data_IF_739146910014
#
_entry.id   IF_739146910014
#
_cell.length_a   1.000
_cell.length_b   1.000
_cell.length_c   1.000
_cell.angle_alpha   90.00
_cell.angle_beta   90.00
_cell.angle_gamma   90.00
#
_symmetry.space_group_name_H-M   'P 1'
#
loop_
_entity.id
_entity.type
_entity.pdbx_description
1 polymer ?
#
# COMPACT_ATOMS: atom_id res chain seq x y z
N UNK A 1 0.40 -14.65 16.57
CA UNK A 1 0.81 -13.60 15.66
C UNK A 1 1.62 -12.38 16.16
N UNK A 2 2.48 -12.30 15.12
CA UNK A 2 3.84 -11.80 15.79
C UNK A 2 3.14 -9.64 15.23
N UNK A 3 3.05 -9.54 16.60
CA UNK A 3 2.67 -7.55 16.62
C UNK A 3 4.19 -7.46 15.64
N UNK A 4 4.63 -7.10 14.28
CA UNK A 4 5.29 -6.71 13.94
C UNK A 4 5.38 -4.74 14.82
N UNK A 5 5.96 -4.66 15.62
CA UNK A 5 6.39 -3.70 16.35
C UNK A 5 7.06 -2.95 15.32
N UNK A 6 6.39 -1.43 15.00
CA UNK A 6 6.95 -0.94 14.13
C UNK A 6 7.12 0.81 15.26
N UNK A 7 8.26 0.63 15.27
CA UNK A 7 8.92 2.19 16.51
C UNK A 7 10.01 3.00 15.12
N UNK A 8 9.89 2.63 14.07
CA UNK A 8 10.81 3.79 13.11
C UNK A 8 9.76 4.09 12.17
N UNK A 9 10.08 6.05 11.85
CA UNK A 9 9.25 6.22 10.75
C UNK A 9 9.61 5.54 9.55
N UNK A 10 8.31 5.76 8.79
CA UNK A 10 8.83 4.87 7.02
C UNK A 10 9.41 5.72 6.33
N UNK A 11 10.48 4.92 5.69
CA UNK A 11 11.57 5.40 4.63
C UNK A 11 11.20 5.09 3.41
N UNK A 12 11.71 6.31 2.53
CA UNK A 12 11.40 6.15 1.46
C UNK A 12 12.32 6.78 0.41
N UNK A 13 12.36 6.31 -1.15
CA UNK A 13 13.52 6.47 -1.60
C UNK A 13 12.40 6.65 -2.90
N UNK A 14 12.57 8.22 -3.50
CA UNK A 14 11.88 8.53 -4.77
C UNK A 14 10.48 8.65 -4.40
N UNK A 15 9.71 7.95 -5.30
CA UNK A 15 8.17 7.90 -5.19
C UNK A 15 8.14 6.95 -4.24
N UNK A 16 8.27 5.75 -3.95
CA UNK A 16 8.71 4.90 -3.14
C UNK A 16 8.86 4.63 -1.79
N UNK A 17 7.53 3.92 -0.87
CA UNK A 17 8.07 4.28 0.18
C UNK A 17 7.81 2.34 1.31
N UNK A 18 8.35 2.81 2.45
CA UNK A 18 7.92 1.38 2.87
C UNK A 18 8.01 1.68 4.61
N UNK A 19 6.82 1.20 5.19
CA UNK A 19 6.04 1.67 6.74
C UNK A 19 6.65 0.57 7.63
N UNK A 20 6.86 -0.45 7.58
CA UNK A 20 7.53 -1.67 7.95
C UNK A 20 6.45 -2.57 8.14
N UNK A 21 5.24 -2.44 7.21
CA UNK A 21 4.02 -3.59 6.78
C UNK A 21 3.87 -3.49 5.28
N UNK A 22 4.00 -2.51 4.47
CA UNK A 22 4.09 -2.22 2.95
C UNK A 22 4.45 -1.26 2.34
N UNK A 23 4.53 -2.03 1.03
CA UNK A 23 5.73 -0.90 -0.11
C UNK A 23 4.54 -0.34 -0.70
N UNK A 24 4.89 1.02 -0.81
CA UNK A 24 3.61 1.92 -1.38
C UNK A 24 4.38 2.75 -2.01
N UNK A 25 3.64 3.51 -2.68
CA UNK A 25 3.81 4.89 -3.59
C UNK A 25 2.80 5.67 -3.15
N UNK A 26 3.33 6.63 -2.87
CA UNK A 26 2.73 8.36 -2.24
C UNK A 26 2.19 9.49 -3.73
N UNK A 27 1.33 9.41 -3.83
CA UNK A 27 0.28 10.55 -4.91
C UNK A 27 -0.24 11.36 -3.67
N UNK A 28 0.52 12.43 -4.07
CA UNK A 28 0.02 13.89 -2.76
C UNK A 28 -0.09 13.16 -1.79
N UNK A 29 -1.65 12.99 -0.92
CA UNK A 29 -1.21 12.65 0.30
C UNK A 29 -1.82 11.26 0.50
N UNK A 30 -2.13 10.63 -0.64
CA UNK A 30 -2.55 9.25 -0.56
C UNK A 30 -1.68 8.04 -1.10
N UNK A 31 -1.79 7.24 0.24
CA UNK A 31 -0.89 5.92 -0.29
C UNK A 31 -1.40 4.61 -1.24
N UNK A 32 -0.92 4.12 -1.94
CA UNK A 32 -1.20 2.94 -2.80
C UNK A 32 -0.18 1.82 -2.79
N UNK A 33 -0.50 0.83 -2.22
CA UNK A 33 0.56 -0.40 -1.87
C UNK A 33 0.62 -1.00 -3.88
N UNK A 34 1.01 -2.04 -4.18
CA UNK A 34 1.19 -2.25 -5.25
C UNK A 34 -0.42 -3.33 -5.65
N UNK A 35 -0.75 -3.43 -6.58
CA UNK A 35 -2.45 -3.93 -6.79
C UNK A 35 -1.85 -5.28 -7.13
N UNK A 36 -2.65 -6.26 -6.88
CA UNK A 36 -2.58 -7.72 -7.59
C UNK A 36 -2.98 -7.21 -9.23
N UNK A 37 -1.97 -8.00 -9.93
CA UNK A 37 -2.34 -8.03 -11.84
C UNK A 37 -3.69 -8.56 -12.29
N UNK A 38 -4.18 -9.18 -11.64
CA UNK A 38 -5.27 -10.02 -12.13
C UNK A 38 -6.56 -9.24 -11.17
N UNK A 39 -6.96 -8.96 -10.04
CA UNK A 39 -7.52 -7.68 -9.85
C UNK A 39 -7.46 -6.50 -10.52
N UNK A 40 -6.08 -5.53 -10.90
CA UNK A 40 -5.91 -4.91 -11.67
C UNK A 40 -6.59 -4.58 -13.18
N UNK A 41 -6.60 -5.63 -13.53
CA UNK A 41 -6.38 -5.99 -14.73
C UNK A 41 -8.08 -6.35 -15.12
N UNK A 42 -9.38 -7.09 -14.20
CA UNK A 42 -10.44 -6.93 -14.30
C UNK A 42 -11.13 -5.71 -13.73
N UNK A 43 -10.65 -4.72 -12.84
CA UNK A 43 -10.61 -2.93 -13.25
C UNK A 43 -10.58 -2.14 -13.98
N UNK A 44 -9.24 -2.39 -14.81
CA UNK A 44 -9.12 -1.95 -16.49
C UNK A 44 -10.22 -2.67 -16.96
N UNK A 45 -10.55 -3.89 -16.87
CA UNK A 45 -11.66 -3.97 -18.29
C UNK A 45 -12.93 -4.55 -17.54
N UNK A 46 -13.30 -3.57 -16.54
CA UNK A 46 -14.71 -3.43 -16.65
C UNK A 46 -15.91 -3.36 -17.15
N UNK A 47 -16.58 -3.99 -17.96
CA UNK A 47 -17.68 -3.50 -18.57
C UNK A 47 -18.82 -3.67 -17.37
N UNK A 48 -19.96 -2.67 -17.79
CA UNK A 48 -20.98 -2.77 -17.09
C UNK A 48 -22.01 -4.16 -16.97
N UNK A 49 -22.39 -5.10 -16.57
CA UNK A 49 -23.15 -5.86 -17.04
C UNK A 49 -24.29 -6.26 -17.27
N UNK A 50 -25.20 -4.39 -16.93
CA UNK A 50 -26.17 -4.42 -16.83
C UNK A 50 -27.30 -4.79 -15.88
N UNK A 51 -28.70 -4.29 -15.87
CA UNK A 51 -29.43 -4.71 -14.80
C UNK A 51 -29.55 -6.17 -14.48
N UNK A 52 -29.11 -6.55 -13.70
CA UNK A 52 -29.27 -8.26 -13.12
C UNK A 52 -31.02 -8.56 -13.60
N UNK A 53 -31.15 -9.58 -14.05
CA UNK A 53 -33.05 -9.88 -14.74
C UNK A 53 -33.18 -11.29 -14.21
N UNK A 54 -34.44 -11.11 -13.97
CA UNK A 54 -35.18 -12.39 -12.55
C UNK A 54 -35.24 -13.68 -14.29
N UNK A 55 -35.19 -14.67 -14.00
CA UNK A 55 -35.70 -15.88 -14.61
C UNK A 55 -36.82 -15.77 -15.55
N UNK A 56 -37.47 -14.35 -15.14
CA UNK A 56 -38.54 -13.96 -16.25
C UNK A 56 -38.15 -12.76 -16.83
N UNK A 57 -36.90 -12.28 -17.19
CA UNK A 57 -36.77 -11.61 -17.99
C UNK A 57 -36.96 -10.27 -17.56
N UNK A 58 -37.38 -9.64 -15.93
CA UNK A 58 -38.03 -8.88 -15.51
C UNK A 58 -36.45 -8.35 -14.63
N UNK A 59 -36.39 -6.99 -14.39
CA UNK A 59 -35.23 -6.30 -13.74
C UNK A 59 -35.91 -6.69 -12.73
N UNK A 60 -34.64 -7.64 -11.60
CA UNK A 60 -34.87 -7.56 -10.38
C UNK A 60 -34.31 -5.99 -9.28
N UNK A 61 -35.39 -7.16 -8.14
CA UNK A 61 -35.79 -5.82 -7.05
C UNK A 61 -34.15 -5.41 -6.18
N UNK A 62 -33.65 -6.64 -6.30
CA UNK A 62 -32.24 -6.29 -5.58
C UNK A 62 -31.04 -6.12 -6.47
N UNK A 63 -30.47 -5.42 -6.72
CA UNK A 63 -29.54 -5.53 -7.88
C UNK A 63 -28.21 -5.10 -6.94
N UNK A 64 -27.10 -5.99 -7.88
CA UNK A 64 -25.80 -5.91 -7.17
C UNK A 64 -25.33 -4.15 -7.04
N UNK A 65 -23.98 -4.53 -6.16
CA UNK A 65 -23.86 -3.41 -5.54
C UNK A 65 -23.07 -2.94 -6.75
N UNK A 66 -23.13 -1.37 -7.13
CA UNK A 66 -22.77 -0.95 -7.95
C UNK A 66 -20.65 -1.10 -8.13
N UNK A 67 -20.23 -1.41 -9.32
CA UNK A 67 -19.27 -1.30 -9.21
C UNK A 67 -18.31 0.27 -8.83
N UNK A 68 -17.52 0.08 -7.97
CA UNK A 68 -16.76 1.29 -7.56
C UNK A 68 -15.54 1.21 -8.07
N UNK A 69 -15.23 2.58 -9.05
CA UNK A 69 -14.00 2.77 -9.72
C UNK A 69 -12.94 3.31 -8.80
N UNK A 70 -11.69 2.88 -8.71
CA UNK A 70 -10.62 3.75 -8.28
C UNK A 70 -10.25 4.86 -8.48
N UNK A 71 -9.58 5.63 -7.85
CA UNK A 71 -9.80 7.21 -7.81
C UNK A 71 -8.19 7.52 -8.66
N UNK A 72 -8.23 8.38 -9.55
CA UNK A 72 -7.08 8.54 -10.31
C UNK A 72 -6.03 8.39 -10.03
N UNK A 73 -5.25 9.04 -8.52
CA UNK A 73 -4.07 8.61 -7.93
C UNK A 73 -3.83 7.04 -7.81
N UNK A 74 -4.65 6.53 -7.46
CA UNK A 74 -4.16 4.78 -7.77
C UNK A 74 -3.80 4.45 -9.11
N UNK A 75 -4.40 4.88 -10.05
CA UNK A 75 -4.02 4.23 -11.29
C UNK A 75 -2.74 5.35 -11.13
N UNK A 76 -2.12 6.51 -11.42
CA UNK A 76 -1.18 7.15 -11.44
C UNK A 76 -0.13 6.12 -10.52
N UNK A 77 -0.44 5.76 -9.27
CA UNK A 77 0.89 4.93 -8.31
C UNK A 77 0.82 3.61 -9.08
N UNK A 78 -0.30 2.69 -9.42
CA UNK A 78 -0.19 1.80 -10.32
C UNK A 78 0.92 1.73 -11.73
N UNK A 79 0.66 2.92 -12.15
CA UNK A 79 1.84 2.89 -13.39
C UNK A 79 3.61 3.04 -12.62
N UNK A 80 3.91 3.74 -11.81
CA UNK A 80 5.24 3.59 -10.86
C UNK A 80 5.55 2.36 -10.39
N UNK A 81 4.48 1.53 -9.67
CA UNK A 81 4.97 0.41 -9.51
C UNK A 81 5.42 -0.82 -10.56
N UNK A 82 4.98 -0.66 -11.94
CA UNK A 82 5.33 -0.99 -13.02
C UNK A 82 6.37 -0.62 -13.47
N UNK A 83 6.76 0.53 -13.00
CA UNK A 83 8.22 1.33 -14.03
C UNK A 83 7.52 2.21 -14.71
N UNK A 84 5.88 2.28 -15.39
CA UNK A 84 5.65 3.13 -16.20
C UNK A 84 5.25 4.71 -15.64
N UNK A 85 5.02 5.40 -16.56
CA UNK A 85 5.66 7.29 -16.29
C UNK A 85 4.30 7.65 -15.66
N UNK A 86 4.48 8.61 -14.33
CA UNK A 86 3.35 8.87 -13.72
C UNK A 86 2.43 9.57 -14.43
N UNK A 87 1.23 9.22 -15.14
CA UNK A 87 0.27 9.64 -15.83
C UNK A 87 -0.71 10.82 -15.12
N UNK A 88 -1.16 12.54 -15.16
CA UNK A 88 -1.79 12.64 -14.09
C UNK A 88 -3.30 12.36 -14.83
N UNK A 89 -3.45 12.19 -15.50
CA UNK A 89 -5.00 12.11 -16.25
C UNK A 89 -5.24 10.16 -16.33
N UNK A 90 -6.62 10.42 -15.51
CA UNK A 90 -6.95 9.11 -15.17
C UNK A 90 -7.30 8.04 -16.62
N UNK A 91 -7.66 8.30 -17.77
CA UNK A 91 -7.68 7.88 -18.95
C UNK A 91 -6.56 7.15 -19.59
N UNK A 92 -5.38 8.43 -19.42
CA UNK A 92 -4.33 7.90 -20.28
C UNK A 92 -3.55 6.72 -19.14
N UNK A 93 -3.30 6.58 -17.75
CA UNK A 93 -2.88 5.68 -17.05
C UNK A 93 -3.80 4.53 -16.70
N UNK A 94 -4.96 4.65 -17.12
CA UNK A 94 -5.68 2.89 -17.72
C UNK A 94 -5.32 2.67 -18.85
N UNK A 95 -5.28 3.13 -20.03
CA UNK A 95 -4.81 2.98 -21.18
C UNK A 95 -3.47 2.44 -21.37
N UNK A 96 -2.58 2.94 -20.59
CA UNK A 96 -0.95 2.61 -20.66
C UNK A 96 -1.03 1.32 -19.56
N UNK A 97 -1.44 1.36 -18.57
CA UNK A 97 -1.37 0.05 -18.01
C UNK A 97 -2.00 -0.71 -18.20
N UNK A 98 -3.28 -0.53 -19.14
CA UNK A 98 -3.63 -2.01 -19.85
C UNK A 98 -2.92 -2.38 -21.08
N UNK A 99 -2.40 -1.50 -21.55
CA UNK A 99 -1.16 -1.68 -22.52
C UNK A 99 -0.12 -2.10 -22.55
N UNK A 100 0.35 -2.02 -21.06
CA UNK A 100 1.64 -2.66 -20.19
C UNK A 100 1.55 -4.69 -20.11
N UNK A 101 -0.16 -4.97 -20.17
CA UNK A 101 -0.49 -6.02 -20.02
C UNK A 101 0.01 -7.12 -20.97
N UNK A 102 0.59 -8.39 -20.59
CA UNK A 102 0.88 -9.30 -21.42
C UNK A 102 -0.56 -9.77 -22.34
N UNK A 103 -0.80 -9.99 -23.41
CA UNK A 103 -1.88 -9.97 -24.49
C UNK A 103 -2.42 -11.45 -23.84
N UNK A 104 -1.68 -12.56 -23.86
CA UNK A 104 -1.85 -13.94 -23.25
C UNK A 104 -1.76 -14.32 -22.17
N UNK A 105 -0.70 -13.80 -21.31
CA UNK A 105 -0.72 -14.30 -19.88
C UNK A 105 -1.79 -13.34 -19.08
N UNK A 106 -1.94 -11.92 -19.41
CA UNK A 106 -2.87 -11.03 -18.62
C UNK A 106 -2.15 -10.69 -17.28
N UNK A 107 -0.88 -11.01 -17.37
CA UNK A 107 -0.09 -10.83 -16.17
C UNK A 107 0.70 -9.77 -16.32
N UNK A 108 1.48 -8.87 -15.40
CA UNK A 108 2.36 -7.17 -15.58
C UNK A 108 3.42 -7.69 -14.73
N UNK A 109 4.51 -7.59 -15.57
CA UNK A 109 5.66 -7.93 -15.08
C UNK A 109 6.16 -6.67 -14.30
N UNK A 110 6.66 -6.63 -12.91
CA UNK A 110 7.39 -5.71 -12.52
C UNK A 110 8.98 -5.39 -12.88
N UNK A 111 9.35 -4.49 -13.02
CA UNK A 111 10.85 -4.09 -12.74
C UNK A 111 11.69 -4.49 -12.06
N UNK A 112 13.04 -5.34 -12.46
CA UNK A 112 13.44 -5.69 -11.40
C UNK A 112 14.58 -4.97 -10.67
N UNK A 113 14.80 -3.28 -11.00
CA UNK A 113 15.07 -2.57 -9.87
C UNK A 113 14.13 -2.17 -9.09
N UNK A 114 12.86 -1.95 -9.13
CA UNK A 114 11.98 -1.99 -7.90
C UNK A 114 11.50 -2.69 -7.32
N UNK A 115 11.94 -4.05 -7.55
CA UNK A 115 11.82 -5.36 -6.90
C UNK A 115 13.47 -5.32 -5.77
N UNK A 116 14.54 -4.73 -6.64
CA UNK A 116 15.56 -4.26 -5.62
C UNK A 116 15.24 -3.40 -4.50
N UNK A 117 14.13 -2.54 -4.84
CA UNK A 117 14.11 -0.96 -3.98
C UNK A 117 13.35 -2.44 -3.13
N UNK A 118 12.54 -2.23 -3.31
CA UNK A 118 11.63 -2.71 -2.13
C UNK A 118 12.06 -3.78 -1.03
N UNK A 119 13.55 -4.48 -1.70
CA UNK A 119 14.00 -4.98 -0.54
C UNK A 119 14.99 -4.19 0.31
N UNK A 120 15.62 -3.16 -0.21
CA UNK A 120 16.65 -2.02 0.01
C UNK A 120 15.92 -1.33 1.31
N UNK A 121 14.44 -1.24 0.60
CA UNK A 121 13.59 -0.44 1.71
C UNK A 121 13.33 -1.16 2.58
N UNK A 122 13.22 -2.29 2.67
CA UNK A 122 12.58 -3.18 3.71
C UNK A 122 13.91 -3.04 5.01
N UNK A 123 14.98 -3.28 4.29
CA UNK A 123 16.35 -3.60 5.15
C UNK A 123 16.81 -2.33 6.06
N UNK A 124 16.85 -1.05 5.49
CA UNK A 124 16.79 0.09 5.83
C UNK A 124 16.00 0.36 6.86
N UNK A 125 14.54 0.29 6.73
CA UNK A 125 13.32 -0.04 7.88
C UNK A 125 13.72 -0.60 8.74
N UNK A 126 14.14 -1.96 8.43
CA UNK A 126 14.64 -2.63 9.69
C UNK A 126 15.77 -2.82 10.41
N UNK A 127 16.92 -1.81 10.01
CA UNK A 127 17.82 -1.30 10.34
C UNK A 127 17.64 -0.06 11.60
N UNK A 128 16.89 0.83 11.04
CA UNK A 128 15.89 2.04 11.86
C UNK A 128 15.03 1.43 12.87
N UNK A 129 14.10 0.64 12.56
CA UNK A 129 13.59 0.09 13.71
C UNK A 129 14.23 -0.48 14.83
N UNK A 130 14.92 -0.99 14.65
CA UNK A 130 15.87 -1.99 15.74
C UNK A 130 16.64 -1.06 16.60
N UNK A 131 17.20 0.32 15.79
CA UNK A 131 17.73 1.45 16.51
C UNK A 131 16.96 2.38 17.35
N UNK A 132 15.13 2.54 16.52
CA UNK A 132 14.27 2.93 17.53
C UNK A 132 14.13 2.09 18.41
N UNK A 133 14.12 0.90 18.67
CA UNK A 133 13.15 -0.17 19.70
C UNK A 133 14.49 -0.21 20.56
N UNK A 134 16.06 0.10 20.60
CA UNK A 134 16.82 0.36 21.41
C UNK A 134 16.79 1.59 21.92
N UNK A 135 16.59 2.87 21.61
CA UNK A 135 15.94 4.01 22.36
C UNK A 135 14.62 3.62 23.03
N UNK A 136 13.70 3.52 22.76
CA UNK A 136 12.61 3.56 23.50
C UNK A 136 12.87 2.28 24.58
N UNK A 137 13.49 1.17 24.53
CA UNK A 137 13.66 0.35 25.50
C UNK A 137 14.63 0.99 26.88
N UNK A 138 15.93 1.95 26.66
CA UNK A 138 16.70 2.62 27.05
C UNK A 138 16.11 3.56 27.85
N UNK A 139 14.82 4.29 27.01
CA UNK A 139 14.04 5.22 28.08
C UNK A 139 13.43 4.86 28.43
N UNK A 140 12.67 3.99 28.87
CA UNK A 140 11.74 3.35 29.27
C UNK A 140 12.11 3.31 30.98
N UNK A 141 13.86 2.36 30.97
CA UNK A 141 14.53 1.90 31.96
C UNK A 141 14.77 3.08 33.29
N UNK A 142 15.10 3.87 32.62
CA UNK A 142 15.14 5.35 33.79
C UNK A 142 14.29 6.15 34.08
N UNK A 143 13.28 6.34 33.12
CA UNK A 143 12.10 6.85 33.80
C UNK A 143 11.29 5.78 34.70
N UNK A 144 11.34 4.13 34.68
CA UNK A 144 10.43 3.57 35.32
C UNK A 144 11.70 3.49 36.63
N UNK A 145 12.55 3.48 37.06
CA UNK A 145 13.75 3.64 37.95
C UNK A 145 13.06 4.88 38.76
N UNK A 146 13.44 5.99 37.93
CA UNK A 146 13.16 7.54 38.81
C UNK A 146 11.68 7.19 39.56
N UNK A 147 10.13 6.82 38.80
CA UNK A 147 9.20 6.71 39.03
C UNK A 147 8.92 5.88 40.57
N UNK A 148 9.80 4.36 40.44
CA UNK A 148 9.94 3.85 41.53
C UNK A 148 10.36 4.82 42.86
N UNK A 149 11.77 5.72 42.66
CA UNK A 149 12.33 6.14 43.45
C UNK A 149 11.56 7.73 44.06
N UNK A 150 10.49 8.14 43.12
CA UNK A 150 9.75 8.88 43.73
C UNK A 150 8.83 8.98 44.37
N UNK A 151 8.16 7.68 44.05
CA UNK A 151 7.24 6.62 45.08
C UNK A 151 7.50 6.43 46.62
N UNK A 152 8.94 6.18 46.65
CA UNK A 152 9.40 5.74 48.20
C UNK A 152 9.80 7.51 49.13
N UNK A 153 9.48 8.51 48.20
CA UNK A 153 9.93 9.50 48.80
C UNK A 153 9.28 10.50 49.87
N UNK A 154 7.58 9.91 48.93
CA UNK A 154 6.50 10.69 49.48
C UNK A 154 5.22 9.86 50.98
N UNK A 155 6.26 9.30 51.74
CA UNK A 155 5.79 8.02 53.06
C UNK A 155 6.61 8.78 53.86
N UNK A 156 6.79 9.58 54.39
CA UNK A 156 7.54 10.08 55.87
C UNK A 156 6.65 11.44 56.39
#
# INVERSE_FOLDING_TARGET
>A
MSWSRNYAPPVSHDSFCYDGRSFYVRVGEHRHPRADPGSLYRLLTYTDPGPLLTKAGKIAKRQPAPHKDSPWHFYQAQCVHYGLPAYTRKSAAKRHLLAAFDAASKTLSVPTYILALEQVLKDEYNEANEVAWKKVEGEQKPEEMNARRGMSAVRR
#
